data_IF_207358447441
#
_entry.id   IF_207358447441
#
_cell.length_a   1.000
_cell.length_b   1.000
_cell.length_c   1.000
_cell.angle_alpha   90.00
_cell.angle_beta   90.00
_cell.angle_gamma   90.00
#
_symmetry.space_group_name_H-M   'P 1'
#
loop_
_entity.id
_entity.type
_entity.pdbx_description
1 polymer ?
#
# COMPACT_ATOMS: atom_id res chain seq x y z
N UNK A 1 23.58 17.57 43.20
CA UNK A 1 24.67 17.49 44.14
C UNK A 1 25.40 16.46 43.38
N UNK A 2 26.66 16.87 43.64
CA UNK A 2 27.49 15.52 43.51
C UNK A 2 28.01 14.79 42.30
N UNK A 3 28.51 15.16 41.06
CA UNK A 3 29.50 14.73 40.20
C UNK A 3 30.33 13.87 40.88
N UNK A 4 30.71 12.61 40.15
CA UNK A 4 32.17 12.07 41.23
C UNK A 4 33.34 11.84 39.53
N UNK A 5 34.08 12.71 39.75
CA UNK A 5 35.50 12.86 39.11
C UNK A 5 36.29 11.58 39.76
N UNK A 6 36.89 10.30 38.70
CA UNK A 6 37.51 9.54 38.91
C UNK A 6 38.59 9.98 37.87
N UNK A 7 39.92 10.30 39.39
CA UNK A 7 41.29 10.24 38.98
C UNK A 7 42.37 9.60 39.85
N UNK A 8 43.16 8.51 38.83
CA UNK A 8 44.44 7.77 39.50
C UNK A 8 45.37 8.06 38.46
N UNK A 9 45.90 7.23 38.72
CA UNK A 9 47.33 8.01 39.00
C UNK A 9 48.88 8.40 37.91
N UNK A 10 50.06 9.33 38.21
CA UNK A 10 51.07 9.33 37.05
C UNK A 10 51.85 8.20 37.92
N UNK A 11 52.34 7.75 36.69
CA UNK A 11 53.82 6.65 37.27
C UNK A 11 54.63 5.93 36.20
N UNK A 12 56.24 6.56 36.20
CA UNK A 12 57.41 5.92 35.41
C UNK A 12 57.17 5.39 33.92
N UNK A 13 58.30 6.48 33.47
CA UNK A 13 59.03 6.26 32.43
C UNK A 13 59.84 5.67 32.93
N UNK A 14 60.22 4.07 32.19
CA UNK A 14 61.60 3.30 31.99
C UNK A 14 62.05 3.14 30.55
N UNK A 15 62.98 3.74 30.59
CA UNK A 15 63.64 3.55 29.52
C UNK A 15 64.38 2.26 29.15
N UNK A 16 64.34 1.19 28.64
CA UNK A 16 64.85 0.42 28.46
C UNK A 16 65.98 0.72 27.02
N UNK A 17 67.67 1.24 27.23
CA UNK A 17 68.24 0.72 26.18
C UNK A 17 68.27 -0.47 25.47
N UNK A 18 68.10 -1.22 25.21
CA UNK A 18 68.63 -2.10 24.14
C UNK A 18 67.84 -3.05 23.64
N UNK A 19 67.70 -2.92 22.51
CA UNK A 19 67.18 -3.99 21.57
C UNK A 19 67.29 -3.62 19.66
N UNK A 20 67.99 -2.93 19.72
CA UNK A 20 68.63 -2.04 18.37
C UNK A 20 69.13 -3.00 16.96
N UNK A 21 69.17 -4.54 17.36
CA UNK A 21 69.68 -5.47 16.49
C UNK A 21 68.32 -6.63 16.69
N UNK A 22 67.41 -6.56 16.91
CA UNK A 22 66.30 -7.25 16.28
C UNK A 22 65.39 -7.26 14.78
N UNK A 23 65.11 -5.66 14.33
CA UNK A 23 64.48 -4.79 14.01
C UNK A 23 65.12 -5.29 12.81
N UNK A 24 66.20 -5.38 12.54
CA UNK A 24 66.92 -5.46 10.92
C UNK A 24 66.50 -6.93 10.42
N UNK A 25 66.20 -8.26 11.12
CA UNK A 25 65.75 -9.09 10.68
C UNK A 25 64.33 -9.60 10.51
N UNK A 26 63.51 -8.98 11.01
CA UNK A 26 61.70 -8.87 10.40
C UNK A 26 61.65 -7.90 8.93
N UNK A 27 62.38 -7.11 8.47
CA UNK A 27 62.44 -6.56 7.95
C UNK A 27 62.80 -6.96 6.23
N UNK A 28 63.88 -8.23 6.25
CA UNK A 28 63.90 -9.01 5.24
C UNK A 28 63.67 -10.53 4.59
N UNK A 29 61.91 -10.77 5.57
CA UNK A 29 61.24 -11.90 5.29
C UNK A 29 60.05 -11.60 5.00
N UNK A 30 59.77 -9.94 4.77
CA UNK A 30 58.66 -9.50 4.40
C UNK A 30 58.80 -9.63 2.63
N UNK A 31 60.15 -9.67 2.13
CA UNK A 31 60.24 -9.46 0.62
C UNK A 31 60.53 -10.84 -0.24
N UNK A 32 60.32 -11.77 0.49
CA UNK A 32 60.64 -13.11 -0.70
C UNK A 32 59.19 -13.67 -0.35
N UNK A 33 58.75 -13.79 -1.56
CA UNK A 33 57.72 -14.32 -2.04
C UNK A 33 56.12 -14.26 -1.58
N UNK A 34 56.06 -12.96 -1.73
CA UNK A 34 54.50 -13.26 -3.05
C UNK A 34 54.62 -12.86 -4.15
N UNK A 35 54.73 -14.37 -5.04
CA UNK A 35 54.79 -14.15 -6.72
C UNK A 35 53.13 -14.40 -6.35
N UNK A 36 52.61 -12.85 -6.52
CA UNK A 36 51.54 -12.40 -7.40
C UNK A 36 51.63 -13.46 -8.52
N UNK A 37 51.64 -14.73 -8.55
CA UNK A 37 50.68 -15.40 -9.76
C UNK A 37 49.34 -14.82 -9.49
N UNK A 38 48.96 -14.04 -9.94
CA UNK A 38 47.77 -14.08 -10.58
C UNK A 38 46.59 -15.47 -10.42
N UNK A 39 46.40 -15.45 -9.30
CA UNK A 39 44.68 -16.72 -8.90
C UNK A 39 43.72 -16.21 -9.69
N UNK A 40 43.75 -16.29 -11.47
CA UNK A 40 42.85 -15.95 -12.23
C UNK A 40 42.41 -16.86 -12.42
N UNK A 41 41.98 -17.84 -12.19
CA UNK A 41 41.33 -19.12 -11.98
C UNK A 41 39.71 -19.01 -11.22
N UNK A 42 39.93 -18.66 -9.96
CA UNK A 42 39.08 -18.69 -9.29
C UNK A 42 37.42 -17.43 -9.56
N UNK A 43 37.77 -16.55 -9.91
CA UNK A 43 37.08 -15.36 -10.78
C UNK A 43 36.88 -15.95 -11.80
N UNK A 44 37.26 -16.37 -12.92
CA UNK A 44 36.40 -16.60 -14.10
C UNK A 44 35.52 -17.98 -14.21
N UNK A 45 36.25 -19.00 -12.87
CA UNK A 45 34.72 -20.20 -12.64
C UNK A 45 33.38 -19.33 -12.09
N UNK A 46 33.51 -18.57 -11.05
CA UNK A 46 32.63 -18.18 -10.19
C UNK A 46 31.31 -17.00 -10.84
N UNK A 47 32.07 -16.36 -12.18
CA UNK A 47 31.92 -15.27 -12.91
C UNK A 47 30.97 -16.86 -14.25
N UNK A 48 31.35 -17.76 -14.80
CA UNK A 48 30.71 -18.69 -15.33
C UNK A 48 29.38 -19.51 -14.81
N UNK A 49 29.51 -19.79 -13.46
CA UNK A 49 28.76 -19.97 -12.41
C UNK A 49 27.57 -19.08 -12.58
N UNK A 50 27.43 -18.03 -11.76
CA UNK A 50 27.00 -16.82 -12.04
C UNK A 50 25.67 -16.68 -13.51
N UNK A 51 26.73 -16.82 -14.72
CA UNK A 51 26.11 -16.48 -15.63
C UNK A 51 25.51 -18.04 -16.49
N UNK A 52 26.09 -19.21 -15.92
CA UNK A 52 24.58 -20.24 -16.17
C UNK A 52 23.73 -20.09 -15.23
N UNK A 53 23.66 -19.70 -13.99
CA UNK A 53 22.68 -20.09 -13.17
C UNK A 53 21.95 -18.60 -13.26
N UNK A 54 22.09 -17.65 -14.06
CA UNK A 54 21.18 -16.23 -14.56
C UNK A 54 20.79 -17.20 -15.77
N UNK A 55 20.96 -17.77 -16.88
CA UNK A 55 20.67 -17.95 -17.84
C UNK A 55 19.18 -19.64 -17.42
N UNK A 56 19.79 -20.16 -16.46
CA UNK A 56 18.91 -21.38 -15.69
C UNK A 56 17.57 -20.15 -15.29
N UNK A 57 17.70 -19.44 -14.28
CA UNK A 57 16.88 -18.40 -14.19
C UNK A 57 15.88 -17.75 -15.15
N UNK A 58 16.79 -17.39 -16.29
CA UNK A 58 15.55 -17.26 -17.74
C UNK A 58 15.18 -17.88 -18.39
N UNK A 59 15.19 -19.14 -18.01
CA UNK A 59 14.84 -20.22 -18.53
C UNK A 59 15.80 -20.21 -20.47
N UNK A 60 16.95 -20.08 -20.85
CA UNK A 60 17.19 -19.89 -21.23
C UNK A 60 18.54 -20.49 -21.69
N UNK A 61 18.86 -21.39 -22.66
CA UNK A 61 19.95 -22.17 -23.42
C UNK A 61 21.20 -21.06 -23.77
N UNK A 62 22.43 -20.82 -23.60
CA UNK A 62 23.59 -19.88 -23.87
C UNK A 62 24.15 -21.06 -25.19
N UNK A 63 24.33 -20.12 -26.14
CA UNK A 63 25.26 -20.97 -27.56
C UNK A 63 26.41 -20.34 -26.86
N UNK A 64 27.77 -20.82 -26.91
CA UNK A 64 29.00 -20.66 -26.70
C UNK A 64 29.40 -19.38 -26.92
N UNK A 65 29.20 -18.39 -27.92
CA UNK A 65 29.74 -17.01 -27.88
C UNK A 65 28.66 -16.47 -27.36
N UNK A 66 27.57 -16.49 -26.76
CA UNK A 66 26.24 -16.03 -26.29
C UNK A 66 27.00 -16.09 -24.66
N UNK A 67 27.72 -17.04 -24.25
CA UNK A 67 28.04 -17.10 -22.98
C UNK A 67 29.20 -16.65 -22.41
N UNK A 68 30.71 -16.75 -23.62
CA UNK A 68 31.57 -15.75 -24.18
C UNK A 68 31.36 -14.12 -23.67
N UNK A 69 29.94 -13.99 -24.18
CA UNK A 69 29.95 -12.37 -24.55
C UNK A 69 29.50 -12.21 -22.50
N UNK A 70 28.14 -13.18 -22.15
CA UNK A 70 27.79 -12.63 -21.09
C UNK A 70 29.20 -12.82 -19.53
N UNK A 71 29.30 -13.61 -19.82
CA UNK A 71 31.04 -14.32 -18.60
C UNK A 71 31.60 -12.60 -18.81
N UNK A 72 31.96 -11.99 -20.08
CA UNK A 72 32.50 -10.65 -20.47
C UNK A 72 32.03 -9.80 -20.04
N UNK A 73 30.66 -9.40 -20.11
CA UNK A 73 29.99 -8.35 -19.51
C UNK A 73 30.12 -8.75 -17.59
N UNK A 74 29.41 -9.95 -17.18
CA UNK A 74 30.06 -9.74 -16.08
C UNK A 74 31.10 -10.03 -14.93
N UNK A 75 32.21 -10.21 -16.10
CA UNK A 75 33.44 -9.76 -15.82
C UNK A 75 33.58 -8.07 -15.29
N UNK A 76 33.26 -7.44 -16.60
CA UNK A 76 33.25 -6.05 -16.49
C UNK A 76 32.71 -5.39 -15.14
N UNK A 77 31.54 -5.95 -15.34
CA UNK A 77 30.69 -5.51 -14.33
C UNK A 77 30.92 -5.74 -12.58
N UNK A 78 32.04 -7.02 -12.51
CA UNK A 78 32.31 -7.08 -11.12
C UNK A 78 33.44 -6.80 -10.68
N UNK A 79 34.31 -6.39 -11.78
CA UNK A 79 35.70 -5.11 -12.12
C UNK A 79 35.35 -3.89 -11.71
N UNK A 80 34.00 -3.16 -11.87
CA UNK A 80 33.47 -2.14 -11.89
C UNK A 80 32.77 -2.11 -10.22
N UNK A 81 31.88 -2.74 -10.00
CA UNK A 81 30.93 -2.90 -9.20
C UNK A 81 31.20 -3.55 -7.39
N UNK A 82 32.41 -4.64 -7.95
CA UNK A 82 32.71 -5.40 -6.91
C UNK A 82 31.79 -6.86 -7.50
N UNK A 83 32.21 -7.80 -6.37
CA UNK A 83 31.76 -9.36 -6.39
C UNK A 83 30.42 -9.62 -6.33
N UNK A 84 29.69 -8.80 -5.38
CA UNK A 84 28.50 -8.94 -5.23
C UNK A 84 27.19 -8.64 -6.26
N UNK A 85 27.53 -8.02 -7.26
CA UNK A 85 26.71 -8.11 -8.46
C UNK A 85 26.67 -9.80 -9.21
N UNK A 86 27.49 -10.36 -8.82
CA UNK A 86 27.68 -11.88 -9.55
C UNK A 86 26.72 -12.87 -9.29
N UNK A 87 26.28 -12.08 -7.61
CA UNK A 87 25.36 -12.91 -6.98
C UNK A 87 23.71 -12.18 -7.41
N UNK A 88 23.57 -10.70 -8.12
CA UNK A 88 22.72 -10.03 -8.62
C UNK A 88 22.27 -10.90 -9.69
N UNK A 89 23.23 -10.81 -10.48
CA UNK A 89 23.19 -11.56 -11.37
C UNK A 89 22.51 -12.88 -12.24
N UNK A 90 23.10 -13.92 -10.58
CA UNK A 90 22.28 -15.07 -10.68
C UNK A 90 21.30 -15.11 -10.44
N UNK A 91 21.11 -14.18 -9.58
CA UNK A 91 19.58 -14.05 -8.42
C UNK A 91 18.53 -13.42 -9.47
N UNK A 92 18.69 -12.76 -10.78
CA UNK A 92 18.22 -11.68 -11.52
C UNK A 92 17.87 -12.52 -12.23
N UNK A 93 18.77 -13.42 -13.40
CA UNK A 93 18.83 -13.61 -14.21
C UNK A 93 19.75 -12.84 -15.60
N UNK A 94 19.77 -13.33 -16.76
CA UNK A 94 20.40 -12.85 -18.17
C UNK A 94 19.76 -11.46 -18.22
N UNK A 95 18.37 -10.88 -18.16
CA UNK A 95 18.00 -9.66 -18.20
C UNK A 95 18.89 -8.69 -17.44
N UNK A 96 19.08 -9.04 -16.16
CA UNK A 96 20.07 -8.52 -15.45
C UNK A 96 21.25 -7.50 -16.02
N UNK A 97 21.74 -8.52 -16.87
CA UNK A 97 22.72 -7.39 -17.74
C UNK A 97 22.54 -7.04 -18.74
N UNK A 98 21.52 -6.80 -19.65
CA UNK A 98 20.92 -6.15 -20.01
C UNK A 98 20.14 -4.68 -19.70
N UNK A 99 19.38 -4.81 -18.32
CA UNK A 99 19.05 -3.88 -17.62
C UNK A 99 20.05 -2.71 -17.19
N UNK A 100 20.94 -3.86 -16.69
CA UNK A 100 22.06 -2.80 -16.07
C UNK A 100 22.96 -1.84 -16.91
N UNK A 101 23.11 -2.39 -18.17
CA UNK A 101 23.38 -1.83 -19.38
C UNK A 101 22.94 -0.46 -19.63
N UNK A 102 21.46 -0.71 -19.64
CA UNK A 102 20.50 0.34 -20.09
C UNK A 102 20.11 1.67 -19.01
N UNK A 103 20.32 1.03 -17.97
CA UNK A 103 19.75 2.00 -16.46
C UNK A 103 21.31 2.29 -15.67
N UNK A 104 22.29 1.64 -15.64
CA UNK A 104 23.50 2.12 -15.56
C UNK A 104 23.50 1.81 -14.11
N UNK A 105 24.29 2.88 -13.44
CA UNK A 105 24.75 2.60 -11.62
C UNK A 105 23.49 2.76 -10.85
N UNK A 106 22.21 3.24 -11.47
CA UNK A 106 20.81 3.05 -10.66
C UNK A 106 20.34 2.12 -10.39
N UNK A 107 20.44 1.34 -11.26
CA UNK A 107 20.06 -0.39 -11.62
C UNK A 107 20.66 -1.02 -10.32
N UNK A 108 21.96 -0.74 -10.66
CA UNK A 108 23.04 -1.59 -9.79
C UNK A 108 23.10 -1.55 -8.45
N UNK A 109 23.02 0.00 -7.98
CA UNK A 109 22.56 0.00 -6.63
C UNK A 109 21.79 -0.15 -5.87
N UNK A 110 20.06 0.08 -6.60
CA UNK A 110 19.14 -0.55 -6.35
C UNK A 110 19.10 -1.92 -6.10
N UNK A 111 19.47 -2.90 -7.04
CA UNK A 111 19.75 -4.22 -6.67
C UNK A 111 20.53 -4.78 -5.72
N UNK A 112 21.66 -3.90 -5.78
CA UNK A 112 22.76 -4.46 -4.64
C UNK A 112 22.09 -4.05 -3.27
N UNK A 113 21.13 -3.09 -2.93
CA UNK A 113 20.49 -2.89 -2.06
C UNK A 113 19.58 -3.76 -1.45
N UNK A 114 18.94 -4.35 -2.36
CA UNK A 114 17.40 -5.51 -2.31
C UNK A 114 18.07 -6.62 -3.52
N UNK A 115 18.64 -7.28 -3.29
CA UNK A 115 18.79 -8.54 -3.93
C UNK A 115 17.63 -9.38 -3.84
N UNK A 116 17.14 -9.52 -2.75
CA UNK A 116 15.97 -10.46 -2.80
C UNK A 116 14.71 -9.67 -4.09
N UNK A 117 14.77 -8.00 -4.71
CA UNK A 117 14.02 -7.93 -5.90
C UNK A 117 15.03 -7.83 -7.20
N UNK A 118 15.59 -8.29 -7.22
CA UNK A 118 16.82 -8.64 -7.98
C UNK A 118 16.09 -9.11 -9.76
N UNK A 119 15.56 -10.34 -9.36
CA UNK A 119 14.48 -11.00 -10.51
C UNK A 119 13.50 -9.77 -10.89
N UNK A 120 12.65 -9.28 -10.17
CA UNK A 120 11.62 -8.09 -10.55
C UNK A 120 12.31 -7.03 -10.89
N UNK A 121 13.12 -6.60 -10.28
CA UNK A 121 13.83 -5.56 -10.64
C UNK A 121 14.80 -5.83 -12.36
N UNK A 122 15.06 -6.92 -12.78
CA UNK A 122 15.65 -6.93 -13.74
C UNK A 122 14.41 -7.03 -15.07
N UNK A 123 13.39 -7.96 -14.64
CA UNK A 123 11.90 -7.78 -15.75
C UNK A 123 11.04 -6.55 -15.70
N UNK A 124 11.22 -5.79 -14.85
CA UNK A 124 10.64 -4.12 -14.86
C UNK A 124 11.45 -3.19 -14.53
N UNK A 125 12.50 -3.33 -14.73
CA UNK A 125 13.75 -2.03 -14.54
C UNK A 125 12.73 -0.68 -15.30
N UNK A 126 12.96 -0.70 -16.40
CA UNK A 126 11.83 0.76 -17.01
C UNK A 126 10.97 1.50 -16.45
N UNK A 127 10.15 0.29 -15.13
CA UNK A 127 9.42 1.30 -14.88
C UNK A 127 10.11 0.90 -13.08
N UNK A 128 10.61 0.15 -12.42
CA UNK A 128 10.85 0.18 -11.16
C UNK A 128 12.24 1.02 -10.86
N UNK A 129 12.84 1.43 -11.78
CA UNK A 129 14.16 2.44 -11.56
C UNK A 129 13.52 3.59 -11.45
N UNK A 130 12.73 4.46 -12.46
CA UNK A 130 12.04 5.48 -11.87
C UNK A 130 11.55 5.53 -10.71
N UNK A 131 10.59 4.53 -10.56
CA UNK A 131 9.79 4.46 -9.29
C UNK A 131 10.75 4.58 -8.19
N UNK A 132 11.57 3.63 -7.97
CA UNK A 132 12.16 3.69 -6.41
C UNK A 132 13.52 5.49 -6.64
N UNK A 133 13.51 5.65 -7.54
CA UNK A 133 13.99 7.21 -7.63
C UNK A 133 13.31 7.95 -6.86
N UNK A 134 11.92 8.16 -7.67
CA UNK A 134 11.15 8.87 -6.96
C UNK A 134 10.35 8.73 -5.21
N UNK A 135 10.29 7.77 -4.92
CA UNK A 135 9.42 6.92 -3.41
C UNK A 135 10.71 6.31 -2.59
N UNK A 136 11.87 5.98 -3.36
CA UNK A 136 12.79 5.16 -2.56
C UNK A 136 12.90 4.29 -2.59
N UNK A 137 14.07 3.11 -2.14
CA UNK A 137 13.84 1.82 -2.41
C UNK A 137 12.82 0.73 -1.99
N UNK A 138 11.98 1.56 -0.66
CA UNK A 138 10.85 0.75 -0.16
C UNK A 138 9.87 0.47 -1.11
N UNK A 139 10.05 0.58 -2.75
CA UNK A 139 9.07 -0.21 -3.59
C UNK A 139 9.70 -1.00 -3.71
N UNK A 140 11.09 -1.47 -3.64
CA UNK A 140 11.35 -2.89 -4.15
C UNK A 140 11.20 -3.91 -2.82
N UNK A 141 10.80 -3.25 -1.77
CA UNK A 141 10.55 -4.33 -0.72
C UNK A 141 9.37 -4.89 -0.67
N UNK A 142 8.05 -3.75 -1.69
CA UNK A 142 6.93 -4.65 -1.66
C UNK A 142 6.96 -5.48 -3.01
N UNK A 143 7.82 -5.26 -4.48
CA UNK A 143 7.99 -6.38 -5.04
C UNK A 143 8.25 -7.57 -4.54
N UNK A 144 8.90 -7.78 -3.60
CA UNK A 144 9.93 -8.81 -3.26
C UNK A 144 8.40 -9.61 -2.34
N UNK A 145 7.66 -9.34 -1.79
CA UNK A 145 6.37 -9.18 -1.02
C UNK A 145 5.37 -9.57 -1.90
N UNK A 146 5.36 -9.07 -3.03
CA UNK A 146 4.12 -9.27 -4.19
C UNK A 146 4.82 -9.07 -5.76
N UNK A 147 5.14 -9.14 -6.92
CA UNK A 147 5.49 -8.68 -7.99
C UNK A 147 4.33 -8.11 -8.71
N UNK A 148 4.86 -7.05 -9.30
CA UNK A 148 4.02 -6.18 -9.96
C UNK A 148 3.39 -5.22 -8.84
N UNK A 149 3.58 -5.11 -7.81
CA UNK A 149 2.32 -4.51 -6.71
C UNK A 149 2.65 -3.18 -6.66
N UNK A 150 3.41 -2.85 -6.90
CA UNK A 150 4.16 -1.18 -6.52
C UNK A 150 3.28 -0.46 -7.45
N UNK A 151 3.42 -0.87 -8.70
CA UNK A 151 2.51 0.45 -9.57
C UNK A 151 1.42 0.37 -9.43
N UNK A 152 0.62 -0.87 -9.37
CA UNK A 152 -1.09 -1.05 -9.16
C UNK A 152 -1.31 -0.30 -7.74
N UNK A 153 -0.29 -0.31 -6.84
CA UNK A 153 -0.43 0.65 -5.26
C UNK A 153 -0.67 2.13 -6.22
N UNK A 154 0.37 2.64 -6.48
CA UNK A 154 0.39 4.07 -7.07
C UNK A 154 -0.31 4.57 -8.19
N UNK A 155 -0.59 3.43 -9.03
CA UNK A 155 -1.90 4.10 -9.62
C UNK A 155 -3.22 3.59 -9.58
N UNK A 156 -3.70 2.97 -8.11
CA UNK A 156 -4.68 3.18 -7.06
C UNK A 156 -5.02 3.97 -6.17
N UNK A 157 -3.70 4.17 -5.39
CA UNK A 157 -3.91 4.85 -4.18
C UNK A 157 -2.97 6.42 -4.06
N UNK A 158 -2.04 6.28 -5.03
CA UNK A 158 -1.04 7.02 -4.68
C UNK A 158 0.32 6.84 -4.77
N UNK A 159 1.58 7.92 -4.50
CA UNK A 159 2.49 7.37 -3.88
C UNK A 159 3.04 7.21 -2.58
N UNK A 160 1.72 7.68 -1.82
CA UNK A 160 2.00 7.91 -0.16
C UNK A 160 1.87 6.33 0.27
N UNK A 161 0.89 5.79 -0.56
CA UNK A 161 0.77 4.28 -0.14
C UNK A 161 1.45 3.15 -0.18
N UNK A 162 2.85 3.84 -0.68
CA UNK A 162 3.86 2.73 -0.70
C UNK A 162 4.69 2.79 1.02
N UNK A 163 4.57 3.64 1.11
CA UNK A 163 4.79 4.00 2.64
C UNK A 163 4.26 3.30 4.22
N UNK A 164 3.18 3.73 3.57
CA UNK A 164 2.21 3.17 4.68
C UNK A 164 1.62 1.55 4.40
N UNK A 165 1.95 1.02 3.22
CA UNK A 165 1.94 -0.44 3.12
C UNK A 165 2.76 -0.92 2.88
N UNK A 166 4.49 -0.36 3.35
CA UNK A 166 5.78 -0.96 3.41
C UNK A 166 5.86 -2.57 4.23
N UNK A 167 5.12 -2.04 5.41
CA UNK A 167 4.72 -3.29 6.62
C UNK A 167 4.31 -4.33 6.97
N UNK A 168 2.65 -4.10 5.71
CA UNK A 168 1.67 -4.73 5.27
C UNK A 168 2.29 -6.16 4.70
N UNK A 169 1.39 -6.94 5.74
CA UNK A 169 1.55 -8.51 4.73
C UNK A 169 1.56 -8.48 3.40
N UNK A 170 2.14 -9.84 2.75
CA UNK A 170 2.67 -9.90 1.49
C UNK A 170 0.68 -9.93 0.59
N UNK A 171 0.07 -11.46 1.69
CA UNK A 171 -1.27 -11.61 1.36
C UNK A 171 -2.50 -10.22 1.00
N UNK A 172 -2.42 -9.20 1.95
CA UNK A 172 -2.96 -8.08 1.57
C UNK A 172 -3.07 -7.34 0.69
N UNK A 173 -2.08 -6.98 0.14
CA UNK A 173 -1.81 -6.17 -0.99
C UNK A 173 -2.30 -6.20 -1.58
N UNK A 174 -2.41 -7.15 -2.65
CA UNK A 174 -3.16 -8.05 -3.84
C UNK A 174 -4.50 -7.20 -3.58
N UNK A 175 -5.05 -8.40 -2.00
CA UNK A 175 -6.65 -7.96 -1.69
C UNK A 175 -6.74 -6.41 -1.76
N UNK A 176 -6.17 -5.34 -1.31
CA UNK A 176 -6.28 -4.05 -0.87
C UNK A 176 -6.54 -3.49 -2.80
N UNK A 177 -5.68 -3.93 -3.53
CA UNK A 177 -5.34 -2.94 -4.74
C UNK A 177 -6.67 -4.05 -5.51
N UNK A 178 -7.53 -5.11 -5.25
CA UNK A 178 -8.55 -6.08 -5.85
C UNK A 178 -9.42 -5.11 -5.29
N UNK A 179 -9.57 -4.74 -3.84
CA UNK A 179 -10.69 -4.37 -3.27
C UNK A 179 -10.94 -2.50 -4.20
N UNK A 180 -9.97 -1.44 -4.24
CA UNK A 180 -10.04 -0.65 -4.58
C UNK A 180 -10.32 -0.23 -5.93
N UNK A 181 -9.63 -1.19 -7.00
CA UNK A 181 -10.38 -1.21 -8.41
C UNK A 181 -11.37 -1.45 -8.40
N UNK A 182 -12.27 -2.34 -7.03
CA UNK A 182 -13.87 -1.80 -7.43
C UNK A 182 -14.30 -0.71 -6.43
N UNK A 183 -13.37 0.17 -6.60
CA UNK A 183 -14.20 1.52 -5.12
C UNK A 183 -15.26 2.26 -6.25
N UNK A 184 -16.29 2.52 -6.29
CA UNK A 184 -16.96 3.39 -6.43
C UNK A 184 -15.97 4.61 -7.27
N UNK A 185 -15.50 5.25 -6.62
CA UNK A 185 -14.86 6.79 -6.61
C UNK A 185 -13.35 6.54 -5.66
N UNK A 186 -12.38 7.57 -6.45
CA UNK A 186 -11.53 7.43 -5.70
C UNK A 186 -10.91 7.88 -4.12
N UNK A 187 -11.66 8.38 -3.51
CA UNK A 187 -11.97 8.80 -2.23
C UNK A 187 -12.51 7.45 -1.81
N UNK A 188 -13.30 6.75 -2.41
CA UNK A 188 -13.90 5.43 -1.08
C UNK A 188 -12.01 4.55 -1.57
N UNK A 189 -11.23 4.72 -2.42
CA UNK A 189 -10.04 4.07 -2.63
C UNK A 189 -9.17 4.50 -1.26
N UNK A 190 -9.27 5.79 -1.12
CA UNK A 190 -8.23 5.96 -0.44
C UNK A 190 -8.80 5.85 1.15
N UNK A 191 -10.12 6.07 0.93
CA UNK A 191 -10.81 5.58 2.91
C UNK A 191 -10.69 4.04 2.84
N UNK A 192 -10.48 3.21 1.94
CA UNK A 192 -9.89 1.71 2.46
C UNK A 192 -8.65 1.77 2.74
N UNK A 193 -7.86 2.61 2.25
CA UNK A 193 -6.32 2.72 2.79
C UNK A 193 -6.21 2.81 4.25
N UNK A 194 -7.26 4.43 4.26
CA UNK A 194 -6.96 4.82 5.67
C UNK A 194 -7.51 4.00 6.81
N UNK A 195 -8.64 3.22 6.41
CA UNK A 195 -9.24 2.35 7.69
C UNK A 195 -8.45 1.33 8.21
N UNK A 196 -7.93 0.71 7.01
CA UNK A 196 -6.83 -0.23 6.83
C UNK A 196 -5.65 -0.46 7.50
N UNK A 197 -4.78 0.80 7.63
CA UNK A 197 -4.07 1.44 8.68
C UNK A 197 -3.97 1.74 10.07
N UNK A 198 -5.67 2.05 10.54
CA UNK A 198 -6.21 2.36 11.23
C UNK A 198 -6.58 1.15 12.51
N UNK A 199 -6.84 -0.09 11.35
CA UNK A 199 -7.42 -1.42 12.09
C UNK A 199 -6.29 -1.46 12.77
N UNK A 200 -6.99 -2.40 13.82
CA UNK A 200 -5.60 -2.89 14.96
C UNK A 200 -4.62 -4.20 14.60
N UNK A 201 -5.75 -4.81 13.51
CA UNK A 201 -5.42 -5.80 12.34
C UNK A 201 -5.78 -5.43 10.87
N UNK A 202 -4.82 -4.97 10.03
CA UNK A 202 -5.72 -4.75 9.00
C UNK A 202 -5.90 -6.22 7.80
N UNK A 203 -5.48 -7.19 8.38
CA UNK A 203 -5.60 -8.20 8.04
C UNK A 203 -7.70 -8.53 8.24
N UNK A 204 -7.50 -8.37 9.61
CA UNK A 204 -8.95 -8.83 10.10
C UNK A 204 -10.02 -7.91 9.40
N UNK A 205 -9.31 -6.66 9.09
CA UNK A 205 -10.52 -5.15 8.35
C UNK A 205 -10.78 -5.84 6.83
N UNK A 206 -10.02 -6.47 6.22
CA UNK A 206 -10.31 -7.36 5.49
C UNK A 206 -10.67 -8.21 4.76
N UNK A 207 -11.26 -9.40 5.97
CA UNK A 207 -11.86 -10.00 5.98
C UNK A 207 -12.80 -10.31 6.21
N UNK A 208 -13.59 -9.00 6.69
CA UNK A 208 -14.53 -8.55 7.21
C UNK A 208 -15.03 -7.96 5.76
N UNK A 209 -14.38 -7.24 4.92
CA UNK A 209 -14.81 -7.27 3.34
C UNK A 209 -14.87 -8.64 2.54
N UNK A 210 -16.04 -8.57 2.81
CA UNK A 210 -16.89 -9.72 1.76
C UNK A 210 -16.51 -9.03 0.27
N UNK A 211 -15.78 -10.48 -0.54
CA UNK A 211 -15.38 -10.01 -2.12
C UNK A 211 -16.90 -10.19 -2.69
N UNK A 212 -17.27 -10.97 -2.64
CA UNK A 212 -18.91 -11.28 -2.83
C UNK A 212 -19.65 -10.45 -3.41
N UNK A 213 -19.89 -9.31 -2.24
CA UNK A 213 -20.67 -8.46 -2.19
C UNK A 213 -20.28 -7.68 -2.96
N UNK A 214 -18.64 -6.84 -2.57
CA UNK A 214 -17.92 -5.87 -3.61
C UNK A 214 -17.95 -6.28 -4.95
N UNK A 215 -17.69 -7.70 -5.14
CA UNK A 215 -17.89 -8.09 -6.36
C UNK A 215 -19.58 -7.40 -7.68
N UNK A 216 -20.67 -7.43 -6.58
CA UNK A 216 -21.85 -7.45 -6.70
C UNK A 216 -22.09 -5.76 -6.89
N UNK A 217 -22.09 -5.35 -5.90
CA UNK A 217 -22.48 -4.01 -5.63
C UNK A 217 -20.90 -2.99 -5.88
N UNK A 218 -20.09 -2.63 -6.09
CA UNK A 218 -19.10 -1.98 -5.71
C UNK A 218 -18.61 -1.94 -4.18
N UNK A 219 -17.59 -1.47 -4.05
CA UNK A 219 -16.71 -1.29 -2.67
C UNK A 219 -17.02 -0.08 -2.31
N UNK A 220 -18.30 0.03 -1.76
CA UNK A 220 -19.23 1.45 -1.33
C UNK A 220 -18.39 2.19 0.29
N UNK A 221 -18.02 3.32 0.48
CA UNK A 221 -18.22 3.64 1.91
C UNK A 221 -18.48 3.07 3.18
N UNK A 222 -19.59 2.62 2.78
CA UNK A 222 -20.87 2.03 4.04
C UNK A 222 -20.11 0.56 4.16
N UNK A 223 -19.63 -0.25 2.88
CA UNK A 223 -19.12 -1.39 3.58
C UNK A 223 -17.89 -1.53 3.83
N UNK A 224 -16.74 0.12 3.84
CA UNK A 224 -15.84 -0.32 4.49
C UNK A 224 -16.00 0.37 5.95
N UNK A 225 -16.79 0.81 6.38
CA UNK A 225 -17.03 1.60 7.72
C UNK A 225 -17.87 0.48 8.74
N UNK A 226 -18.71 -0.30 7.95
CA UNK A 226 -18.98 -1.41 8.45
C UNK A 226 -17.83 -2.47 8.71
N UNK A 227 -17.26 -2.96 7.70
CA UNK A 227 -16.10 -3.66 7.98
C UNK A 227 -14.75 -3.62 8.64
N UNK A 228 -14.78 -1.77 8.99
CA UNK A 228 -13.71 -1.38 10.06
C UNK A 228 -13.77 -1.43 11.80
N UNK A 229 -15.55 -0.98 11.57
CA UNK A 229 -16.98 -1.47 13.35
C UNK A 229 -16.36 -2.73 13.38
N UNK A 230 -16.99 -3.69 12.20
CA UNK A 230 -16.58 -5.29 13.24
C UNK A 230 -15.75 -5.77 13.43
N UNK A 231 -14.10 -5.06 12.46
CA UNK A 231 -13.35 -5.69 12.96
C UNK A 231 -12.25 -5.07 14.26
N UNK A 232 -12.66 -3.79 14.34
CA UNK A 232 -12.33 -3.14 15.71
C UNK A 232 -13.04 -3.54 16.98
N UNK A 233 -14.09 -4.35 16.52
CA UNK A 233 -15.08 -5.51 17.96
C UNK A 233 -16.25 -4.33 18.13
N UNK A 234 -15.99 -3.13 18.03
CA UNK A 234 -17.16 -2.11 18.05
C UNK A 234 -18.43 -2.71 18.41
N UNK A 235 -19.15 -3.81 17.42
CA UNK A 235 -20.40 -4.34 17.15
C UNK A 235 -20.53 -5.56 18.16
N UNK A 236 -19.17 -6.28 18.50
CA UNK A 236 -19.22 -7.47 19.74
C UNK A 236 -19.59 -6.91 20.99
N UNK A 237 -18.63 -5.26 20.88
CA UNK A 237 -18.91 -4.66 21.92
C UNK A 237 -20.31 -4.04 22.29
N UNK A 238 -21.25 -3.87 21.14
CA UNK A 238 -22.58 -3.25 21.37
C UNK A 238 -23.47 -4.53 21.67
N UNK A 239 -23.19 -5.83 20.82
CA UNK A 239 -23.72 -6.67 21.51
C UNK A 239 -23.47 -7.40 22.50
N UNK A 240 -22.81 -7.40 23.45
CA UNK A 240 -22.04 -7.82 24.74
C UNK A 240 -22.55 -6.45 26.47
N UNK A 241 -22.52 -4.88 25.32
CA UNK A 241 -23.44 -4.23 26.00
C UNK A 241 -24.71 -4.51 25.93
N UNK A 242 -25.59 -4.52 24.95
CA UNK A 242 -26.87 -4.80 24.64
C UNK A 242 -27.33 -6.00 25.41
N UNK A 243 -26.44 -6.98 25.14
CA UNK A 243 -26.55 -8.13 26.30
C UNK A 243 -26.54 -8.03 28.08
N UNK A 244 -25.78 -7.52 28.32
CA UNK A 244 -25.13 -6.84 29.67
C UNK A 244 -25.55 -6.03 30.44
N UNK A 245 -26.60 -4.60 29.63
CA UNK A 245 -27.09 -3.72 30.19
C UNK A 245 -27.80 -2.74 28.90
N UNK A 246 -28.98 -3.64 28.59
CA UNK A 246 -29.90 -3.42 27.34
C UNK A 246 -30.43 -1.44 27.48
N UNK A 247 -30.38 -1.10 29.02
CA UNK A 247 -30.94 0.36 29.44
C UNK A 247 -29.94 1.73 28.25
N UNK A 248 -28.26 1.28 28.50
CA UNK A 248 -27.38 1.96 28.81
C UNK A 248 -27.31 1.41 26.75
N UNK A 249 -27.33 0.46 26.31
CA UNK A 249 -27.55 0.38 24.77
C UNK A 249 -28.52 1.19 24.07
N UNK A 250 -30.20 0.98 24.84
CA UNK A 250 -30.92 1.69 24.00
C UNK A 250 -30.83 3.39 23.99
N UNK A 251 -29.92 4.20 24.99
CA UNK A 251 -29.88 5.32 25.23
C UNK A 251 -28.54 5.63 24.05
N UNK A 252 -27.61 4.85 23.72
CA UNK A 252 -26.41 5.15 23.07
C UNK A 252 -26.60 4.70 21.46
N UNK A 253 -27.41 3.90 21.20
CA UNK A 253 -28.15 3.74 20.02
C UNK A 253 -29.10 5.33 19.63
N UNK A 254 -30.04 5.42 20.37
CA UNK A 254 -30.94 6.95 20.05
C UNK A 254 -29.94 8.07 20.15
N UNK A 255 -28.91 8.42 21.28
CA UNK A 255 -28.29 9.21 20.81
C UNK A 255 -27.69 9.08 19.83
N UNK A 256 -26.66 8.23 18.82
CA UNK A 256 -26.07 7.72 17.50
C UNK A 256 -27.17 8.12 16.73
N UNK A 257 -28.32 7.40 16.65
CA UNK A 257 -29.28 7.45 15.29
C UNK A 257 -30.25 8.94 15.60
N UNK A 258 -30.31 9.48 16.68
CA UNK A 258 -31.02 11.07 16.49
C UNK A 258 -30.80 11.79 15.58
N UNK A 259 -29.59 12.23 15.01
CA UNK A 259 -29.12 13.57 14.04
C UNK A 259 -29.94 12.75 12.47
N UNK A 260 -30.11 11.19 12.51
CA UNK A 260 -30.29 11.07 11.33
C UNK A 260 -31.48 10.79 11.32
N UNK A 261 -32.24 10.46 12.23
CA UNK A 261 -33.94 10.63 12.55
C UNK A 261 -34.38 11.76 12.32
N UNK A 262 -33.75 12.46 12.88
CA UNK A 262 -34.29 14.25 12.44
C UNK A 262 -33.93 14.71 11.01
N UNK A 263 -33.45 14.31 10.55
CA UNK A 263 -32.77 14.53 8.99
C UNK A 263 -33.84 13.61 8.11
N UNK A 264 -34.13 12.43 8.35
CA UNK A 264 -35.20 11.97 7.51
C UNK A 264 -36.80 11.92 8.19
N UNK A 265 -36.51 12.89 8.64
CA UNK A 265 -38.00 13.61 9.25
C UNK A 265 -38.49 14.68 8.79
N UNK A 266 -37.64 15.36 8.64
CA UNK A 266 -37.21 16.96 7.86
C UNK A 266 -37.31 16.18 6.74
N UNK A 267 -36.56 15.39 6.00
CA UNK A 267 -37.21 15.10 4.77
C UNK A 267 -38.55 14.31 4.47
N UNK A 268 -38.53 13.75 4.94
CA UNK A 268 -40.20 13.08 4.94
C UNK A 268 -41.13 14.26 4.90
N UNK A 269 -40.68 15.51 5.96
CA UNK A 269 -42.22 16.52 5.97
C UNK A 269 -41.56 17.21 4.79
N UNK A 270 -40.25 17.66 4.32
CA UNK A 270 -40.30 18.97 3.11
C UNK A 270 -41.04 17.86 1.67
N UNK A 271 -41.06 16.73 1.69
CA UNK A 271 -41.83 15.84 1.03
C UNK A 271 -43.16 15.93 0.88
N UNK A 272 -43.77 15.69 2.24
CA UNK A 272 -45.06 15.79 2.10
C UNK A 272 -45.68 16.96 2.52
N UNK A 273 -45.56 17.90 2.50
CA UNK A 273 -45.52 19.22 2.60
C UNK A 273 -46.35 19.78 1.66
N UNK A 274 -45.97 19.80 0.39
CA UNK A 274 -46.49 20.27 -1.16
C UNK A 274 -47.69 19.24 -1.16
N UNK A 275 -47.44 17.64 -1.05
CA UNK A 275 -48.68 16.97 -0.97
C UNK A 275 -50.05 17.35 -0.02
N UNK A 276 -49.68 17.90 0.85
CA UNK A 276 -50.40 18.18 1.54
C UNK A 276 -51.06 19.19 1.33
N UNK A 277 -50.42 20.78 0.91
CA UNK A 277 -50.56 21.55 0.22
C UNK A 277 -51.88 21.56 -0.85
N UNK A 278 -51.03 20.40 -1.47
CA UNK A 278 -51.59 20.40 -3.12
C UNK A 278 -53.20 19.82 -2.86
N UNK A 279 -53.61 18.78 -1.60
CA UNK A 279 -54.43 18.22 -0.91
C UNK A 279 -55.55 19.42 -0.54
N UNK A 280 -54.99 20.29 -0.10
CA UNK A 280 -55.77 21.24 0.41
C UNK A 280 -56.36 22.20 -0.47
N UNK A 281 -55.58 22.33 -1.19
CA UNK A 281 -56.11 23.23 -2.69
C UNK A 281 -57.26 22.71 -3.57
N UNK A 282 -57.06 21.50 -3.53
CA UNK A 282 -58.30 20.67 -4.23
C UNK A 282 -59.47 20.27 -3.23
N UNK A 283 -59.13 20.29 -2.28
CA UNK A 283 -60.26 20.33 -1.62
C UNK A 283 -61.17 21.53 -1.20
N UNK A 284 -60.38 23.06 -0.89
CA UNK A 284 -60.85 24.19 -1.68
C UNK A 284 -61.47 24.03 -2.64
N UNK A 285 -61.10 24.18 -4.00
CA UNK A 285 -61.55 23.79 -5.02
C UNK A 285 -63.11 23.32 -5.09
N UNK A 286 -63.57 22.04 -4.47
CA UNK A 286 -64.67 21.50 -4.58
C UNK A 286 -65.77 22.25 -3.24
N UNK A 287 -65.06 22.58 -2.58
CA UNK A 287 -65.87 23.78 -1.31
C UNK A 287 -66.42 24.61 -2.25
N UNK A 288 -65.60 25.44 -3.16
CA UNK A 288 -66.15 26.30 -4.20
C UNK A 288 -67.41 26.30 -5.05
N UNK A 289 -67.26 25.29 -5.96
CA UNK A 289 -67.86 24.80 -6.69
C UNK A 289 -69.59 24.20 -5.99
N UNK A 290 -69.55 23.47 -5.07
CA UNK A 290 -70.74 23.07 -4.16
C UNK A 290 -71.55 24.47 -3.59
N UNK A 291 -70.50 25.70 -3.53
CA UNK A 291 -71.54 27.11 -2.74
C UNK A 291 -72.19 27.75 -4.19
N UNK A 292 -71.03 27.58 -4.72
CA UNK A 292 -71.74 28.38 -6.35
C UNK A 292 -72.96 27.44 -6.94
N UNK A 293 -72.77 26.20 -6.95
CA UNK A 293 -74.13 24.93 -7.54
C UNK A 293 -75.46 25.42 -6.32
N UNK A 294 -75.43 25.39 -4.89
CA UNK A 294 -76.38 26.12 -4.03
C UNK A 294 -76.41 27.40 -4.17
N UNK A 295 -75.74 28.67 -4.51
CA UNK A 295 -76.39 29.99 -4.91
C UNK A 295 -77.51 29.69 -6.19
N UNK A 296 -76.71 28.96 -7.01
CA UNK A 296 -77.28 28.66 -8.16
C UNK A 296 -79.22 28.00 -8.23
N UNK A 297 -79.11 26.81 -7.54
CA UNK A 297 -80.12 25.94 -7.25
C UNK A 297 -81.59 27.05 -6.70
N UNK A 298 -80.95 27.90 -5.54
CA UNK A 298 -81.50 28.75 -4.72
C UNK A 298 -82.30 30.25 -5.24
N UNK A 299 -81.64 30.52 -6.62
CA UNK A 299 -82.12 31.59 -7.51
C UNK A 299 -83.11 31.09 -8.32
N UNK A 300 -83.46 29.64 -8.92
CA UNK A 300 -83.37 29.01 -9.80
C UNK A 300 -85.52 28.96 -9.00
N UNK A 301 -84.88 28.49 -7.50
CA UNK A 301 -86.32 28.58 -7.12
C UNK A 301 -87.29 29.42 -7.08
N UNK A 302 -86.92 30.80 -7.23
CA UNK A 302 -87.26 32.28 -7.30
C UNK A 302 -87.89 32.52 -8.36
N UNK A 303 -88.23 31.70 -9.27
CA UNK A 303 -89.36 32.80 -10.37
C UNK A 303 -90.48 32.25 -9.49
N UNK A 304 -91.46 33.36 -9.37
CA UNK A 304 -92.68 33.60 -8.70
C UNK A 304 -93.92 33.09 -9.86
N UNK A 305 -94.67 32.56 -9.84
CA UNK A 305 -95.79 33.12 -11.08
C UNK A 305 -96.15 34.36 -10.82
N UNK A 306 -96.40 34.47 -12.06
CA UNK A 306 -96.97 35.50 -12.44
C UNK A 306 -97.46 35.19 -13.71
N UNK A 307 -98.45 34.43 -13.31
CA UNK A 307 -99.64 34.56 -14.57
C UNK A 307 -100.91 34.65 -14.02
N UNK A 308 -101.26 36.03 -14.19
CA UNK A 308 -102.62 36.87 -14.99
C UNK A 308 -102.59 37.81 -15.98
#
# INVERSE_FOLDING_TARGET
MRARFFRLPPGRIARSVGCLRCVASAVLLMTAGFDLTATAAPAAKIIGEAVEQAAKRSGKTLAPAARKAANQTAKKLATQYGDDILKVVADGGLETLNQGLKHGDDFWHLARLRPAAARTLALHADDLVPLAKRLGPTVLDLEVKAPGISRRLVATFGDDAIKQLTHAPAADLPRLVGYAQKADNPATAKMLLDYYGKAPSGTAFLDHLSWKHIMSSGLSAAAIIAAFQVSTGVREGLETTAENSPETFARTVDSLTAPVRVGLYALVAVLLLPLAGWSWRRFRRSQRVADDDAKASASHSQEPNQAC
#
